data_IF_198945250827
#
_entry.id   IF_198945250827
#
_cell.length_a   1.000
_cell.length_b   1.000
_cell.length_c   1.000
_cell.angle_alpha   90.00
_cell.angle_beta   90.00
_cell.angle_gamma   90.00
#
_symmetry.space_group_name_H-M   'P 1'
#
loop_
_entity.id
_entity.type
_entity.pdbx_description
1 polymer ?
#
# COMPACT_ATOMS: atom_id res chain seq x y z
N UNK A 1 -31.92 -18.72 -65.72
CA UNK A 1 -31.73 -19.00 -64.40
C UNK A 1 -30.85 -18.65 -63.61
N UNK A 2 -30.58 -17.64 -62.72
CA UNK A 2 -30.09 -17.21 -62.02
C UNK A 2 -30.05 -17.25 -60.41
N UNK A 3 -29.14 -17.95 -60.19
CA UNK A 3 -28.63 -18.56 -58.67
C UNK A 3 -28.77 -17.31 -58.10
N UNK A 4 -29.11 -16.87 -56.40
CA UNK A 4 -28.64 -15.87 -55.63
C UNK A 4 -27.96 -16.67 -54.70
N UNK A 5 -26.99 -16.58 -54.59
CA UNK A 5 -25.89 -17.28 -52.99
C UNK A 5 -26.08 -16.29 -52.12
N UNK A 6 -26.82 -16.79 -51.13
CA UNK A 6 -27.29 -15.99 -49.89
C UNK A 6 -25.85 -16.21 -48.79
N UNK A 7 -24.73 -14.81 -48.71
CA UNK A 7 -23.63 -14.97 -47.58
C UNK A 7 -24.39 -14.59 -46.72
N UNK A 8 -24.35 -15.28 -45.91
CA UNK A 8 -24.36 -15.47 -44.23
C UNK A 8 -23.37 -15.28 -43.51
N UNK A 9 -23.47 -13.53 -43.46
CA UNK A 9 -22.10 -13.30 -42.42
C UNK A 9 -22.62 -13.57 -40.95
N UNK A 10 -21.88 -14.52 -40.05
CA UNK A 10 -21.79 -14.96 -38.83
C UNK A 10 -21.16 -13.33 -38.07
N UNK A 11 -21.69 -12.21 -37.33
CA UNK A 11 -20.69 -11.72 -36.50
C UNK A 11 -21.01 -12.17 -34.97
N UNK A 12 -19.70 -12.68 -34.77
CA UNK A 12 -19.00 -13.38 -33.73
C UNK A 12 -18.70 -11.97 -32.92
N UNK A 13 -19.52 -12.07 -31.80
CA UNK A 13 -19.64 -11.01 -30.37
C UNK A 13 -19.05 -10.96 -29.73
N UNK A 14 -17.54 -10.35 -29.87
CA UNK A 14 -16.45 -10.85 -28.70
C UNK A 14 -16.76 -9.83 -27.49
N UNK A 15 -17.03 -10.45 -26.64
CA UNK A 15 -17.51 -10.14 -25.30
C UNK A 15 -16.25 -9.90 -24.76
N UNK A 16 -15.57 -9.00 -24.60
CA UNK A 16 -14.52 -8.35 -23.98
C UNK A 16 -14.81 -8.60 -22.60
N UNK A 17 -15.10 -9.36 -21.87
CA UNK A 17 -15.38 -9.38 -20.01
C UNK A 17 -14.29 -8.10 -19.61
N UNK A 18 -14.59 -7.35 -18.58
CA UNK A 18 -13.85 -6.37 -18.32
C UNK A 18 -13.40 -7.54 -16.77
N UNK A 19 -12.59 -8.01 -16.68
CA UNK A 19 -12.23 -8.37 -15.43
C UNK A 19 -12.34 -7.16 -14.02
N UNK A 20 -13.26 -6.96 -13.70
CA UNK A 20 -13.41 -6.30 -12.74
C UNK A 20 -12.30 -6.74 -11.54
N UNK A 21 -11.49 -6.09 -11.03
CA UNK A 21 -10.46 -6.21 -10.24
C UNK A 21 -11.17 -6.82 -8.80
N UNK A 22 -11.55 -8.22 -8.78
CA UNK A 22 -12.52 -8.65 -7.20
C UNK A 22 -10.86 -8.03 -6.52
N UNK A 23 -12.34 -6.92 -5.39
CA UNK A 23 -11.58 -6.54 -4.20
C UNK A 23 -11.59 -7.54 -3.13
N UNK A 24 -11.06 -7.23 -1.98
CA UNK A 24 -10.11 -8.12 -1.15
C UNK A 24 -11.22 -9.26 -0.22
N UNK A 25 -11.66 -10.14 -0.27
CA UNK A 25 -12.52 -11.23 -0.22
C UNK A 25 -13.68 -10.77 0.92
N UNK A 26 -12.67 -10.07 2.46
CA UNK A 26 -13.03 -9.87 3.36
C UNK A 26 -12.73 -9.03 3.82
N UNK A 27 -12.83 -8.03 5.55
CA UNK A 27 -12.44 -7.24 5.93
C UNK A 27 -11.34 -7.34 6.57
N UNK A 28 -10.08 -6.23 6.36
CA UNK A 28 -9.03 -6.55 7.06
C UNK A 28 -8.47 -6.51 8.60
N UNK A 29 -8.43 -7.43 8.92
CA UNK A 29 -8.29 -7.23 10.50
C UNK A 29 -6.83 -7.00 11.06
N UNK A 30 -6.10 -7.12 10.57
CA UNK A 30 -4.32 -6.87 10.48
C UNK A 30 -3.66 -6.95 9.33
N UNK A 31 -2.48 -6.05 9.68
CA UNK A 31 -1.51 -6.24 8.77
C UNK A 31 0.00 -6.24 8.69
N UNK A 32 0.74 -7.71 8.31
CA UNK A 32 1.88 -7.65 8.69
C UNK A 32 2.72 -6.61 7.66
N UNK A 33 4.40 -6.27 7.70
CA UNK A 33 5.08 -5.62 7.00
C UNK A 33 6.33 -6.38 6.92
N UNK A 34 7.03 -7.02 6.38
CA UNK A 34 8.35 -7.69 6.69
C UNK A 34 9.37 -6.73 5.39
N UNK A 35 9.91 -5.95 6.02
CA UNK A 35 10.58 -5.23 5.32
C UNK A 35 11.89 -5.55 4.76
N UNK A 36 12.87 -6.45 4.58
CA UNK A 36 13.70 -7.28 3.81
C UNK A 36 13.12 -8.24 2.76
N UNK A 37 11.22 -8.31 2.86
CA UNK A 37 11.09 -9.26 1.76
C UNK A 37 10.35 -8.58 1.13
N UNK A 38 10.29 -6.92 1.29
CA UNK A 38 9.59 -5.64 0.64
C UNK A 38 8.10 -5.96 0.42
N UNK A 39 7.64 -6.58 1.32
CA UNK A 39 6.21 -7.30 1.52
C UNK A 39 5.24 -7.18 2.48
N UNK A 40 4.24 -6.73 2.16
CA UNK A 40 2.98 -6.42 3.25
C UNK A 40 1.84 -7.52 3.30
N UNK A 41 1.61 -8.15 4.02
CA UNK A 41 0.26 -9.09 4.18
C UNK A 41 -0.79 -8.45 4.83
N UNK A 42 -2.00 -8.76 4.32
CA UNK A 42 -3.31 -8.68 5.15
C UNK A 42 -3.91 -9.91 5.18
N UNK A 43 -4.50 -9.63 6.93
CA UNK A 43 -5.05 -10.53 6.93
C UNK A 43 -6.51 -10.29 7.69
N UNK A 44 -7.71 -11.42 7.40
CA UNK A 44 -9.02 -11.46 8.83
C UNK A 44 -8.26 -12.56 9.10
N UNK A 45 -8.14 -12.41 10.77
CA UNK A 45 -8.12 -13.53 11.60
C UNK A 45 -6.54 -13.63 11.29
N UNK A 46 -6.45 -15.50 11.64
CA UNK A 46 -5.01 -15.70 10.80
C UNK A 46 -4.97 -16.25 9.64
N UNK A 47 -6.17 -16.15 8.73
CA UNK A 47 -5.96 -16.43 7.33
C UNK A 47 -5.46 -14.86 6.41
N UNK A 48 -4.24 -15.04 5.84
CA UNK A 48 -4.04 -14.38 4.85
C UNK A 48 -4.70 -14.23 3.96
N UNK A 49 -5.21 -12.90 3.42
CA UNK A 49 -6.18 -12.03 2.35
C UNK A 49 -5.18 -12.17 1.12
N UNK A 50 -4.30 -11.24 0.84
CA UNK A 50 -3.66 -10.96 0.04
C UNK A 50 -2.48 -10.23 0.14
N UNK A 51 -1.30 -10.45 0.01
CA UNK A 51 0.21 -9.63 -0.10
C UNK A 51 0.76 -9.15 -1.27
N UNK A 52 1.36 -7.53 -0.78
CA UNK A 52 1.59 -6.92 -1.81
C UNK A 52 3.00 -6.22 -2.01
N UNK A 53 3.44 -5.83 -3.09
CA UNK A 53 4.99 -5.59 -2.95
C UNK A 53 5.14 -4.19 -2.45
N UNK A 54 5.75 -3.67 -1.49
CA UNK A 54 5.93 -2.41 -0.72
C UNK A 54 7.34 -1.64 -1.41
N UNK A 55 7.10 -0.47 -1.86
CA UNK A 55 8.19 0.29 -1.47
C UNK A 55 8.55 1.01 -0.25
N UNK A 56 9.96 1.77 0.47
CA UNK A 56 9.95 1.76 1.76
C UNK A 56 10.84 3.16 1.81
N UNK A 57 11.27 3.78 2.83
CA UNK A 57 11.71 4.79 2.99
C UNK A 57 13.32 4.19 2.34
N UNK A 58 13.82 5.34 1.75
CA UNK A 58 15.05 5.33 1.59
C UNK A 58 15.84 4.81 1.79
N UNK A 59 16.40 4.79 3.41
CA UNK A 59 17.33 3.85 4.45
C UNK A 59 16.60 2.92 4.97
N UNK A 60 16.12 1.93 4.64
CA UNK A 60 15.50 0.80 4.70
C UNK A 60 15.99 -0.10 5.87
N UNK A 61 17.10 0.23 6.13
CA UNK A 61 17.43 -0.85 7.24
C UNK A 61 17.29 0.17 8.44
N UNK A 62 16.93 -0.85 9.74
CA UNK A 62 16.59 -0.52 10.60
C UNK A 62 15.15 -0.20 11.36
N UNK A 63 14.94 0.15 12.62
CA UNK A 63 13.99 0.89 12.82
C UNK A 63 14.13 2.95 13.28
N UNK A 64 13.17 3.24 12.52
CA UNK A 64 13.15 4.85 12.56
C UNK A 64 13.67 5.58 13.64
N UNK A 65 14.43 6.33 13.47
CA UNK A 65 15.34 6.89 15.01
C UNK A 65 14.95 8.43 15.02
N UNK A 66 14.76 9.12 14.06
CA UNK A 66 14.57 10.35 14.27
C UNK A 66 13.88 11.06 12.72
N UNK A 67 13.49 11.98 12.65
CA UNK A 67 13.18 13.07 11.73
C UNK A 67 13.77 13.30 10.37
N UNK A 68 13.73 13.35 9.24
CA UNK A 68 14.71 13.09 7.91
C UNK A 68 15.41 12.21 8.05
N UNK A 69 15.89 11.28 8.86
CA UNK A 69 16.67 9.25 8.39
C UNK A 69 16.00 8.66 7.47
N UNK A 70 15.15 8.56 7.04
CA UNK A 70 14.27 8.18 5.32
C UNK A 70 14.06 6.47 6.03
N UNK A 71 13.85 6.16 7.58
CA UNK A 71 13.73 4.95 7.42
C UNK A 71 11.86 4.67 8.16
N UNK A 72 11.91 3.68 7.44
CA UNK A 72 10.60 2.80 7.80
C UNK A 72 10.42 2.76 9.68
N UNK A 73 9.26 2.91 10.29
CA UNK A 73 9.53 2.34 11.39
C UNK A 73 9.23 1.19 11.73
N UNK A 74 9.78 0.06 12.75
CA UNK A 74 9.31 -1.01 13.02
C UNK A 74 8.87 -1.14 14.09
N UNK A 75 7.80 -2.29 14.74
CA UNK A 75 7.07 -1.88 15.46
C UNK A 75 5.77 -2.47 15.62
N UNK A 76 4.96 -2.36 16.62
CA UNK A 76 3.24 -2.74 16.95
C UNK A 76 2.80 -1.20 16.59
N UNK A 77 1.60 -0.83 15.57
CA UNK A 77 0.95 0.22 15.56
C UNK A 77 -0.44 -0.36 15.16
N UNK A 78 -1.07 1.03 14.88
CA UNK A 78 -2.63 1.09 14.22
C UNK A 78 -2.66 1.89 13.34
N UNK A 79 -3.36 1.67 12.46
CA UNK A 79 -4.13 2.28 11.83
C UNK A 79 -5.23 3.44 11.98
N UNK A 80 -4.73 4.63 12.38
CA UNK A 80 -4.93 5.78 12.93
C UNK A 80 -5.77 6.82 12.53
N UNK A 81 -5.75 6.65 11.16
CA UNK A 81 -6.15 7.54 9.81
C UNK A 81 -6.75 6.83 8.69
N UNK A 82 -7.45 7.99 8.24
CA UNK A 82 -7.33 7.62 6.43
C UNK A 82 -7.81 8.87 5.72
N UNK A 83 -7.21 9.32 4.32
CA UNK A 83 -6.94 10.38 3.92
C UNK A 83 -7.46 10.21 2.48
N UNK A 84 -8.72 10.53 2.06
CA UNK A 84 -9.16 10.33 0.65
C UNK A 84 -8.24 11.41 -0.43
N UNK A 85 -7.90 12.39 0.44
CA UNK A 85 -6.93 13.72 -0.23
C UNK A 85 -5.74 14.35 -0.58
N UNK A 86 -5.31 12.41 -0.24
CA UNK A 86 -3.76 12.67 0.21
C UNK A 86 -3.04 12.75 -1.48
N UNK A 87 -1.48 13.38 -1.51
CA UNK A 87 -1.21 13.76 -2.41
C UNK A 87 -0.68 12.80 -3.11
N UNK A 88 -0.67 11.79 -2.53
CA UNK A 88 -0.03 10.09 -2.99
C UNK A 88 -1.29 9.31 -3.47
N UNK A 89 -2.51 10.10 -4.14
CA UNK A 89 -3.94 9.39 -4.29
C UNK A 89 -4.56 8.89 -3.06
N UNK A 90 -4.30 8.21 -2.38
CA UNK A 90 -5.30 7.91 -0.89
C UNK A 90 -4.32 7.44 -0.28
N UNK A 91 -4.61 7.80 1.45
CA UNK A 91 -3.42 7.06 2.20
C UNK A 91 -4.18 6.95 3.75
N UNK A 92 -3.74 5.59 4.18
CA UNK A 92 -3.72 5.20 5.63
C UNK A 92 -2.67 5.41 6.34
N UNK A 93 -2.97 6.34 7.33
CA UNK A 93 -1.73 6.61 8.26
C UNK A 93 -2.08 5.97 9.58
N UNK A 94 -0.19 5.27 9.95
CA UNK A 94 -0.14 5.00 11.29
C UNK A 94 0.48 5.78 12.23
N UNK A 95 0.13 4.85 13.10
CA UNK A 95 -0.14 5.32 14.53
C UNK A 95 1.63 5.58 15.08
N UNK A 96 2.37 5.91 14.15
CA UNK A 96 4.04 6.16 14.95
C UNK A 96 4.03 7.87 14.51
N UNK A 97 4.80 8.28 15.80
CA UNK A 97 5.69 7.88 17.05
C UNK A 97 4.45 7.49 18.00
N UNK A 98 4.78 6.31 18.44
CA UNK A 98 3.98 5.69 19.75
C UNK A 98 5.13 6.11 20.97
N UNK A 99 4.88 6.37 22.14
CA UNK A 99 5.38 6.65 23.13
C UNK A 99 6.69 6.02 23.18
N UNK A 100 7.12 5.08 23.29
CA UNK A 100 8.73 4.22 22.82
C UNK A 100 9.40 5.39 21.48
N UNK A 101 9.09 5.33 20.84
CA UNK A 101 9.68 6.13 20.24
C UNK A 101 9.88 7.42 20.38
N UNK A 102 8.66 8.44 20.77
CA UNK A 102 8.76 9.68 21.04
C UNK A 102 10.05 9.64 22.31
N UNK A 103 10.05 9.24 23.32
CA UNK A 103 11.34 8.78 24.18
C UNK A 103 12.68 8.65 24.02
N UNK A 104 12.65 7.36 23.02
CA UNK A 104 14.06 7.31 22.18
C UNK A 104 14.19 8.34 21.89
N UNK A 105 13.81 9.29 21.06
CA UNK A 105 14.23 10.83 20.21
C UNK A 105 14.16 11.69 20.66
N UNK A 106 13.66 11.89 21.74
CA UNK A 106 13.73 13.06 22.90
C UNK A 106 15.10 12.45 23.80
N UNK A 107 15.63 11.56 24.09
CA UNK A 107 16.64 11.19 25.01
C UNK A 107 17.67 11.55 24.19
N UNK A 108 18.00 11.37 22.52
CA UNK A 108 19.07 11.58 21.41
C UNK A 108 18.63 13.34 21.47
N UNK A 109 17.74 14.08 21.95
CA UNK A 109 17.61 15.62 21.42
C UNK A 109 16.94 15.74 20.21
N UNK A 110 16.25 15.19 19.69
CA UNK A 110 15.73 14.81 18.40
C UNK A 110 14.44 15.00 18.66
N UNK A 111 13.94 15.11 16.89
CA UNK A 111 12.40 15.06 16.71
C UNK A 111 11.99 13.43 15.91
N UNK A 112 11.38 12.63 16.90
CA UNK A 112 10.84 11.47 16.14
C UNK A 112 10.33 11.70 15.03
N UNK A 113 10.04 12.71 14.51
CA UNK A 113 8.79 13.06 13.11
C UNK A 113 7.57 12.50 13.27
N UNK A 114 7.27 12.15 12.30
CA UNK A 114 5.59 11.23 12.07
C UNK A 114 5.16 11.34 10.83
N UNK A 115 3.94 11.40 10.36
CA UNK A 115 3.24 11.50 8.94
C UNK A 115 3.75 10.09 8.32
N UNK A 116 4.21 9.08 9.06
CA UNK A 116 4.26 7.68 8.69
C UNK A 116 2.55 7.25 7.34
N UNK A 117 2.28 6.89 6.73
CA UNK A 117 1.33 6.19 5.88
C UNK A 117 1.61 5.19 5.19
N UNK A 118 0.72 4.23 4.49
CA UNK A 118 0.53 3.57 3.40
C UNK A 118 0.02 4.34 2.66
N UNK A 119 0.48 4.63 1.48
CA UNK A 119 0.00 5.26 0.15
C UNK A 119 0.49 5.04 -1.12
N UNK A 120 -0.57 5.05 -1.95
CA UNK A 120 -0.39 5.71 -3.27
C UNK A 120 1.01 6.06 -4.02
N UNK A 121 1.11 6.15 -5.42
CA UNK A 121 2.05 7.03 -5.93
C UNK A 121 1.28 8.89 -6.53
N UNK A 122 2.01 9.50 -6.38
CA UNK A 122 1.82 10.80 -6.64
C UNK A 122 0.55 11.00 -8.45
N UNK A 123 -0.16 11.42 -8.27
CA UNK A 123 -0.82 12.01 -9.29
C UNK A 123 0.10 11.94 -10.82
N UNK A 124 0.00 11.30 -12.10
CA UNK A 124 0.52 11.47 -13.38
C UNK A 124 1.64 10.82 -13.38
N UNK A 125 2.43 10.01 -12.40
CA UNK A 125 3.53 9.01 -12.82
C UNK A 125 3.22 7.68 -12.67
N UNK A 126 2.39 7.22 -13.67
CA UNK A 126 2.09 5.86 -13.86
C UNK A 126 3.13 5.09 -14.48
N UNK A 127 3.95 5.82 -14.74
CA UNK A 127 5.44 5.60 -15.13
C UNK A 127 6.54 4.81 -14.04
N UNK A 128 6.30 5.26 -13.14
CA UNK A 128 6.80 4.61 -11.81
C UNK A 128 6.58 3.05 -11.39
N UNK A 129 5.19 3.51 -12.07
CA UNK A 129 4.82 1.60 -11.94
C UNK A 129 5.23 0.63 -13.02
N UNK A 130 6.26 1.15 -13.89
CA UNK A 130 7.27 0.35 -14.83
C UNK A 130 8.95 0.28 -14.31
N UNK A 131 9.19 1.66 -13.64
CA UNK A 131 10.62 2.03 -13.50
C UNK A 131 11.28 1.72 -11.44
N UNK A 132 10.17 1.89 -10.66
CA UNK A 132 10.60 2.48 -9.63
C UNK A 132 9.94 1.64 -8.59
N UNK A 133 8.86 0.30 -8.67
CA UNK A 133 8.62 0.02 -7.37
C UNK A 133 9.62 -0.91 -6.81
N UNK A 134 11.03 -1.15 -7.13
CA UNK A 134 11.91 -2.02 -7.13
C UNK A 134 13.01 -1.20 -6.02
N UNK A 135 12.71 -0.13 -6.20
CA UNK A 135 13.69 1.38 -5.26
C UNK A 135 12.58 2.03 -3.92
N UNK A 136 13.07 1.54 -2.65
CA UNK A 136 12.86 2.48 -1.77
C UNK A 136 13.29 3.59 -1.97
N UNK A 137 11.73 4.82 -1.68
CA UNK A 137 12.12 6.55 -2.76
C UNK A 137 11.33 7.00 -1.77
N UNK A 138 10.90 6.72 -0.51
CA UNK A 138 9.85 7.35 0.10
C UNK A 138 10.72 8.18 1.83
N UNK A 139 10.35 8.89 2.63
CA UNK A 139 10.82 9.83 3.24
C UNK A 139 10.40 8.62 4.84
N UNK A 140 9.80 7.58 4.84
CA UNK A 140 10.00 6.33 5.98
C UNK A 140 8.50 5.93 5.43
N UNK A 141 7.78 6.49 4.57
CA UNK A 141 6.25 5.40 4.48
C UNK A 141 5.94 4.48 3.74
N UNK A 142 5.05 3.58 3.40
CA UNK A 142 5.07 2.54 2.69
C UNK A 142 4.04 3.00 1.94
N UNK A 143 4.74 2.72 0.47
CA UNK A 143 4.21 3.26 -0.60
C UNK A 143 3.74 1.50 -1.68
N UNK A 144 2.95 1.65 -2.02
CA UNK A 144 1.90 0.49 -3.03
C UNK A 144 1.32 1.44 -4.42
N UNK A 145 0.57 0.60 -5.45
CA UNK A 145 0.12 0.65 -6.68
C UNK A 145 -0.61 1.80 -6.39
N UNK A 146 -1.63 3.01 -7.10
CA UNK A 146 -2.88 3.27 -6.92
C UNK A 146 -3.97 2.58 -6.36
N UNK A 147 -3.73 1.19 -7.51
CA UNK A 147 -5.33 0.45 -7.51
C UNK A 147 -5.07 -0.37 -6.30
N UNK A 148 -4.20 -0.26 -5.20
CA UNK A 148 -3.89 -1.38 -4.48
C UNK A 148 -3.62 -0.86 -2.94
N UNK A 149 -3.96 0.54 -3.44
CA UNK A 149 -4.49 1.38 -2.36
C UNK A 149 -5.83 1.46 -2.09
N UNK A 150 -6.35 1.53 -3.11
CA UNK A 150 -7.97 1.89 -3.23
C UNK A 150 -8.16 0.81 -2.93
N UNK A 151 -7.98 -0.70 -2.92
CA UNK A 151 -8.13 -2.13 -2.30
C UNK A 151 -8.16 -1.67 -0.92
N UNK A 152 -7.02 -1.55 -0.37
CA UNK A 152 -6.54 -1.25 0.98
C UNK A 152 -7.68 -0.31 1.76
N UNK A 153 -7.65 0.74 0.95
CA UNK A 153 -8.67 1.99 1.50
C UNK A 153 -10.25 1.85 1.45
N UNK A 154 -10.53 0.95 1.21
CA UNK A 154 -12.05 0.44 1.14
C UNK A 154 -12.37 -0.48 2.23
N UNK A 155 -11.19 -1.96 2.05
CA UNK A 155 -10.96 -2.92 2.94
C UNK A 155 -10.67 -2.76 4.73
N UNK A 156 -9.97 -1.77 4.71
CA UNK A 156 -8.92 -1.73 5.96
C UNK A 156 -9.68 -0.23 6.93
N UNK A 157 -9.92 -0.74 8.01
CA UNK A 157 -10.94 0.27 9.08
C UNK A 157 -9.71 1.04 10.03
N UNK A 158 -10.20 2.05 10.66
CA UNK A 158 -9.36 2.96 11.77
C UNK A 158 -9.40 1.90 12.65
N UNK A 159 -8.32 1.47 13.33
CA UNK A 159 -7.46 0.70 14.85
C UNK A 159 -7.56 -0.77 14.31
N UNK A 160 -7.07 -0.75 12.85
CA UNK A 160 -6.97 -2.09 12.76
C UNK A 160 -5.20 -2.48 13.04
N UNK A 161 -4.63 -2.83 13.51
CA UNK A 161 -3.50 -3.53 14.30
C UNK A 161 -2.20 -3.34 12.99
N UNK A 162 -1.31 -2.75 12.58
CA UNK A 162 -0.07 -2.83 12.42
C UNK A 162 1.05 -3.63 12.49
N UNK A 163 2.05 -4.31 12.47
CA UNK A 163 2.98 -5.15 12.53
C UNK A 163 4.30 -4.89 11.49
N UNK A 164 5.49 -3.79 11.87
CA UNK A 164 6.22 -3.59 10.79
C UNK A 164 7.28 -4.75 11.75
N UNK A 165 7.86 -4.95 11.12
CA UNK A 165 9.67 -6.16 11.49
C UNK A 165 10.29 -6.02 10.27
N UNK A 166 11.71 -5.95 10.77
CA UNK A 166 12.58 -6.28 9.54
C UNK A 166 12.47 -7.37 8.37
#
# INVERSE_FOLDING_TARGET
>A
MIRALAILLLSVMLSTGMASAKGLSAPVTRIVVEKEKRLMTVYNGTRPLKSYRIALGGNPLGHKQHEGDSRTPEGRYIIDGKNPNSSFHLSLKISYPNRADTQKARRKGLSPGGAIMIHGTPGGLSTLNAMGFYSDWTAGCIAITNAEIEELFAAVRVGTPIVIRP
#
